data_IF_673464964769
#
_entry.id   IF_673464964769
#
_cell.length_a   1.000
_cell.length_b   1.000
_cell.length_c   1.000
_cell.angle_alpha   90.00
_cell.angle_beta   90.00
_cell.angle_gamma   90.00
#
_symmetry.space_group_name_H-M   'P 1'
#
loop_
_entity.id
_entity.type
_entity.pdbx_description
1 polymer ?
#
# COMPACT_ATOMS: atom_id res chain seq x y z
N UNK A 1 25.91 45.29 -16.86
CA UNK A 1 24.64 44.65 -16.58
C UNK A 1 25.02 43.61 -15.88
N UNK A 2 24.15 43.41 -14.08
CA UNK A 2 24.17 42.87 -13.02
C UNK A 2 23.31 41.39 -13.92
N UNK A 3 24.36 40.69 -12.87
CA UNK A 3 23.71 39.41 -13.62
C UNK A 3 22.28 38.83 -12.22
N UNK A 4 21.58 38.45 -13.13
CA UNK A 4 20.20 37.96 -12.28
C UNK A 4 20.85 37.00 -11.73
N UNK A 5 21.21 36.88 -9.91
CA UNK A 5 20.96 35.44 -9.31
C UNK A 5 19.39 34.85 -9.18
N UNK A 6 19.16 33.98 -9.98
CA UNK A 6 18.21 33.25 -10.14
C UNK A 6 18.31 32.22 -7.97
N UNK A 7 16.88 33.07 -8.21
CA UNK A 7 16.38 32.52 -6.37
C UNK A 7 16.52 30.91 -6.75
N UNK A 8 16.88 30.75 -5.66
CA UNK A 8 16.85 29.04 -5.29
C UNK A 8 15.28 28.66 -4.50
N UNK A 9 14.49 28.26 -5.38
CA UNK A 9 13.54 27.60 -4.86
C UNK A 9 13.51 26.92 -4.20
N UNK A 10 13.11 27.10 -2.89
CA UNK A 10 13.12 25.64 -1.75
C UNK A 10 12.73 24.57 -1.83
N UNK A 11 13.57 23.55 -1.59
CA UNK A 11 13.21 22.29 -1.64
C UNK A 11 11.20 22.40 -0.82
N UNK A 12 10.35 21.75 -1.52
CA UNK A 12 9.32 21.59 -0.82
C UNK A 12 9.54 20.59 -0.06
N UNK A 13 8.54 20.63 1.27
CA UNK A 13 9.03 20.08 2.92
C UNK A 13 8.35 18.53 1.65
N UNK A 14 9.66 17.31 2.69
CA UNK A 14 9.06 15.88 2.57
C UNK A 14 7.79 15.87 2.68
N UNK A 15 6.79 15.04 1.50
CA UNK A 15 5.64 15.17 2.02
C UNK A 15 5.44 13.82 1.66
N UNK A 16 5.55 12.64 3.21
CA UNK A 16 5.51 11.24 3.87
C UNK A 16 4.57 10.43 2.74
N UNK A 17 3.65 9.35 2.57
CA UNK A 17 3.03 8.76 2.82
C UNK A 17 2.56 8.73 4.29
N UNK A 18 0.85 8.73 4.56
CA UNK A 18 0.94 8.95 5.97
C UNK A 18 -0.17 7.74 6.42
N UNK A 19 -0.04 6.59 7.29
CA UNK A 19 -0.54 5.85 7.65
C UNK A 19 -1.65 6.07 8.55
N UNK A 20 -3.06 5.15 8.53
CA UNK A 20 -3.98 5.54 9.39
C UNK A 20 -4.60 4.32 9.12
N UNK A 21 -5.18 3.52 10.46
CA UNK A 21 -5.80 2.45 10.76
C UNK A 21 -7.10 3.33 11.06
N UNK A 22 -8.35 2.76 10.29
CA UNK A 22 -9.57 2.75 10.70
C UNK A 22 -9.72 1.56 11.26
N UNK A 23 -11.15 1.91 12.01
CA UNK A 23 -11.49 0.53 12.94
C UNK A 23 -12.89 0.80 13.65
N UNK A 24 -13.78 0.16 13.29
CA UNK A 24 -15.65 0.25 13.18
C UNK A 24 -15.42 0.79 15.05
N UNK A 25 -16.48 1.10 15.35
CA UNK A 25 -16.85 1.50 16.71
C UNK A 25 -16.63 0.64 17.80
N UNK A 26 -17.05 -0.42 17.33
CA UNK A 26 -17.13 -1.54 18.52
C UNK A 26 -16.06 -3.03 18.06
N UNK A 27 -15.38 -2.53 17.10
CA UNK A 27 -14.29 -3.65 16.56
C UNK A 27 -13.07 -3.00 16.70
N UNK A 28 -12.28 -2.47 17.62
CA UNK A 28 -11.37 -1.92 18.18
C UNK A 28 -9.71 -2.74 17.18
N UNK A 29 -8.93 -1.80 16.79
CA UNK A 29 -7.40 -2.76 16.47
C UNK A 29 -7.19 -3.43 16.50
N UNK A 30 -6.55 -4.72 15.30
CA UNK A 30 -6.13 -5.86 15.91
C UNK A 30 -4.95 -5.64 16.89
N UNK A 31 -4.45 -6.41 17.88
CA UNK A 31 -3.31 -6.53 18.45
C UNK A 31 -1.94 -6.71 17.56
N UNK A 32 -1.29 -5.73 18.48
CA UNK A 32 0.05 -5.98 17.39
C UNK A 32 -0.31 -5.38 15.66
N UNK A 33 -1.19 -4.70 15.57
CA UNK A 33 -0.81 -3.82 14.14
C UNK A 33 0.56 -3.05 14.04
N UNK A 34 0.48 -2.04 14.76
CA UNK A 34 1.77 -1.28 14.52
C UNK A 34 2.91 -1.75 14.01
N UNK A 35 3.33 -3.06 14.94
CA UNK A 35 4.43 -3.91 14.45
C UNK A 35 3.97 -4.26 12.86
N UNK A 36 3.25 -4.83 12.95
CA UNK A 36 2.85 -5.69 11.67
C UNK A 36 2.20 -4.25 10.30
N UNK A 37 1.97 -3.81 10.96
CA UNK A 37 1.92 -2.50 9.64
C UNK A 37 3.22 -1.72 9.04
N UNK A 38 4.03 -1.79 10.06
CA UNK A 38 5.29 -1.25 9.84
C UNK A 38 6.11 -1.74 9.49
N UNK A 39 6.15 -3.05 9.46
CA UNK A 39 7.08 -4.06 8.73
C UNK A 39 6.40 -4.13 6.99
N UNK A 40 5.66 -4.87 7.02
CA UNK A 40 4.74 -4.55 5.79
C UNK A 40 4.88 -3.28 4.55
N UNK A 41 4.56 -2.19 5.63
CA UNK A 41 4.58 -0.64 5.00
C UNK A 41 6.21 -0.52 4.53
N UNK A 42 7.83 -0.88 5.40
CA UNK A 42 8.73 -1.26 5.14
C UNK A 42 9.05 -2.15 3.55
N UNK A 43 8.49 -3.40 3.54
CA UNK A 43 8.66 -4.62 2.46
C UNK A 43 8.37 -3.65 1.76
N UNK A 44 6.89 -3.09 1.18
CA UNK A 44 6.79 -2.65 0.48
C UNK A 44 7.53 -1.54 -0.35
N UNK A 45 7.88 -1.07 0.89
CA UNK A 45 8.89 0.46 0.74
C UNK A 45 10.24 -0.08 -0.04
N UNK A 46 10.59 -0.97 0.08
CA UNK A 46 11.76 -1.47 -0.49
C UNK A 46 11.71 -2.61 -1.54
N UNK A 47 10.25 -3.18 -1.70
CA UNK A 47 9.76 -3.63 -2.96
C UNK A 47 9.85 -2.12 -4.24
N UNK A 48 9.56 -1.31 -4.25
CA UNK A 48 9.80 0.28 -4.79
C UNK A 48 11.17 0.11 -5.18
N UNK A 49 11.66 0.22 -3.74
CA UNK A 49 13.34 0.71 -4.10
C UNK A 49 13.89 0.17 -5.08
N UNK A 50 13.48 -1.26 -5.30
CA UNK A 50 14.61 -2.10 -6.14
C UNK A 50 13.50 -2.29 -7.27
N UNK A 51 12.50 -1.65 -7.54
CA UNK A 51 11.77 -1.45 -8.91
C UNK A 51 12.05 -0.21 -9.38
N UNK A 52 13.13 0.26 -8.53
CA UNK A 52 13.39 2.47 -9.41
C UNK A 52 14.83 1.79 -9.40
N UNK A 53 15.42 0.86 -9.04
CA UNK A 53 17.29 0.45 -8.89
C UNK A 53 17.01 -0.21 -10.40
N UNK A 54 16.14 -1.00 -10.38
CA UNK A 54 16.71 -2.39 -11.75
C UNK A 54 16.33 -1.36 -12.67
N UNK A 55 15.19 -0.42 -12.78
CA UNK A 55 14.88 0.50 -13.81
C UNK A 55 15.47 2.00 -14.43
N UNK A 56 17.13 1.67 -13.38
CA UNK A 56 18.06 3.00 -13.70
C UNK A 56 17.91 4.00 -13.10
N UNK A 57 16.88 4.37 -11.96
CA UNK A 57 16.39 5.63 -11.34
C UNK A 57 17.55 5.74 -10.01
N UNK A 58 18.46 4.80 -9.64
CA UNK A 58 19.49 4.71 -8.71
C UNK A 58 18.92 3.90 -7.29
N UNK A 59 19.77 3.73 -6.57
CA UNK A 59 19.86 2.46 -5.24
C UNK A 59 18.98 4.22 -4.75
N UNK A 60 18.26 2.64 -3.75
CA UNK A 60 17.37 3.46 -2.31
C UNK A 60 16.20 4.26 -3.13
N UNK A 61 15.74 4.61 -4.28
CA UNK A 61 14.78 5.77 -4.48
C UNK A 61 13.57 5.15 -4.11
N UNK A 62 12.85 5.18 -3.51
CA UNK A 62 11.61 5.07 -2.95
C UNK A 62 10.73 6.37 -2.50
N UNK A 63 9.05 6.11 -1.77
CA UNK A 63 8.65 6.92 -1.23
C UNK A 63 9.14 7.03 0.11
N UNK A 64 8.71 7.84 0.57
CA UNK A 64 9.02 8.39 2.23
C UNK A 64 7.59 8.16 2.92
N UNK A 65 7.92 7.15 4.68
CA UNK A 65 7.14 7.26 5.12
C UNK A 65 6.75 8.23 6.38
N UNK A 66 6.03 8.27 6.95
CA UNK A 66 6.16 9.42 8.19
C UNK A 66 6.42 8.74 9.43
N UNK A 67 7.73 8.69 10.11
CA UNK A 67 8.31 8.37 11.41
C UNK A 67 7.79 9.01 12.54
N UNK A 68 8.19 8.26 13.19
CA UNK A 68 8.65 9.13 15.11
C UNK A 68 9.95 9.14 15.01
N UNK A 69 9.90 9.39 16.32
CA UNK A 69 11.46 10.04 16.79
C UNK A 69 12.35 8.68 17.09
N UNK A 70 11.61 7.17 17.53
CA UNK A 70 12.05 5.69 17.52
C UNK A 70 12.30 5.57 15.95
N UNK A 71 12.08 6.34 15.09
CA UNK A 71 12.40 5.56 13.24
C UNK A 71 10.78 4.72 13.56
N UNK A 72 9.96 4.63 14.10
CA UNK A 72 8.93 3.57 14.27
C UNK A 72 8.10 4.32 13.18
N UNK A 73 7.05 3.48 12.38
CA UNK A 73 5.97 4.18 11.41
C UNK A 73 4.79 4.70 12.56
N UNK A 74 4.49 5.75 12.22
CA UNK A 74 3.20 6.18 12.61
C UNK A 74 2.06 6.42 11.73
N UNK A 75 1.17 5.35 12.99
CA UNK A 75 0.07 5.28 12.39
C UNK A 75 -1.28 6.05 13.22
N UNK A 76 -2.00 6.52 12.53
CA UNK A 76 -3.57 7.38 13.06
C UNK A 76 -4.44 6.62 12.93
N UNK A 77 -4.61 6.47 14.59
CA UNK A 77 -5.92 5.93 14.72
C UNK A 77 -7.06 6.28 14.06
N UNK A 78 -8.16 6.00 13.80
CA UNK A 78 -9.15 6.61 13.52
C UNK A 78 -10.77 5.69 13.86
N UNK A 79 -10.85 6.07 14.66
CA UNK A 79 -12.67 5.33 15.05
C UNK A 79 -13.41 5.61 14.56
N UNK A 80 -14.11 5.02 13.98
CA UNK A 80 -15.31 4.68 12.83
C UNK A 80 -16.23 4.91 13.82
N UNK A 81 -17.12 5.80 12.86
CA UNK A 81 -18.92 6.34 13.80
C UNK A 81 -19.88 4.52 13.87
N UNK A 82 -19.21 3.69 12.45
CA UNK A 82 -20.20 2.65 12.62
C UNK A 82 -19.74 1.56 13.14
N UNK A 83 -20.57 0.61 13.55
CA UNK A 83 -20.55 -0.83 14.36
C UNK A 83 -19.85 -1.84 12.87
N UNK A 84 -19.21 -2.64 13.08
CA UNK A 84 -18.70 -3.79 12.49
C UNK A 84 -19.35 -4.22 11.24
N UNK A 85 -20.70 -4.91 11.87
CA UNK A 85 -22.54 -5.49 11.52
C UNK A 85 -22.42 -4.35 10.46
N UNK A 86 -22.59 -3.18 10.48
CA UNK A 86 -23.20 -2.23 9.44
C UNK A 86 -22.21 -1.81 7.98
N UNK A 87 -20.90 -2.84 8.21
CA UNK A 87 -20.26 -2.45 6.78
C UNK A 87 -20.74 -3.19 6.02
N UNK A 88 -20.54 -2.88 4.46
CA UNK A 88 -21.02 -3.30 3.55
C UNK A 88 -20.26 -2.84 2.44
N UNK A 89 -19.37 -3.91 1.20
CA UNK A 89 -18.23 -3.56 0.76
C UNK A 89 -19.54 -2.28 -0.72
N UNK A 90 -18.75 -1.66 -0.95
CA UNK A 90 -19.47 -0.71 -1.98
C UNK A 90 -20.10 0.35 -1.40
N UNK A 91 -20.93 0.58 -0.16
CA UNK A 91 -21.51 1.13 1.10
C UNK A 91 -20.19 2.03 1.80
N UNK A 92 -19.57 1.13 2.51
CA UNK A 92 -18.27 1.21 3.56
C UNK A 92 -17.48 2.50 3.50
N UNK A 93 -17.61 2.69 1.80
CA UNK A 93 -15.95 3.41 1.56
C UNK A 93 -16.21 5.23 1.89
N UNK A 94 -17.56 5.36 1.57
CA UNK A 94 -18.19 6.62 1.87
C UNK A 94 -17.92 7.63 3.32
N UNK A 95 -18.28 6.61 4.31
CA UNK A 95 -18.01 6.52 5.83
C UNK A 95 -17.08 6.42 6.23
N UNK A 96 -16.14 5.97 5.68
CA UNK A 96 -14.53 5.44 6.19
C UNK A 96 -14.15 6.74 5.44
N UNK A 97 -13.87 7.22 4.37
CA UNK A 97 -13.25 8.42 3.68
C UNK A 97 -13.61 10.02 5.13
N UNK A 98 -14.82 9.81 5.15
CA UNK A 98 -15.19 11.47 6.07
C UNK A 98 -15.08 11.01 7.35
N UNK A 99 -14.99 9.89 7.85
CA UNK A 99 -13.81 9.93 9.28
C UNK A 99 -12.70 9.96 8.97
N UNK A 100 -11.60 9.49 8.18
CA UNK A 100 -10.46 9.92 7.69
C UNK A 100 -10.11 11.00 7.58
N UNK A 101 -10.70 11.99 6.65
CA UNK A 101 -10.95 13.20 6.38
C UNK A 101 -11.25 14.24 7.92
N UNK A 102 -12.27 14.23 8.80
CA UNK A 102 -12.06 14.77 9.69
C UNK A 102 -11.03 15.02 10.75
N UNK A 103 -10.67 13.62 10.72
CA UNK A 103 -9.15 13.55 11.58
C UNK A 103 -8.26 14.04 11.20
N UNK A 104 -8.03 13.94 9.64
CA UNK A 104 -6.70 14.77 8.58
C UNK A 104 -7.29 16.10 9.58
N UNK A 105 -8.45 16.85 8.66
CA UNK A 105 -8.73 18.50 8.94
C UNK A 105 -8.96 19.02 10.62
N UNK A 106 -8.94 18.01 11.80
CA UNK A 106 -8.76 18.13 12.90
C UNK A 106 -7.12 18.33 13.30
N UNK A 107 -6.40 17.88 12.41
CA UNK A 107 -4.69 17.76 12.87
C UNK A 107 -4.27 19.43 11.67
N UNK A 108 -4.93 19.94 11.42
CA UNK A 108 -4.57 20.81 10.36
C UNK A 108 -3.70 20.29 8.74
N UNK A 109 -4.20 19.13 8.38
CA UNK A 109 -3.43 18.38 6.95
C UNK A 109 -4.67 18.73 6.27
N UNK A 110 -4.43 18.69 5.03
CA UNK A 110 -5.47 18.90 3.95
C UNK A 110 -5.28 17.64 2.81
N UNK A 111 -5.89 16.78 2.84
CA UNK A 111 -6.04 15.45 2.43
C UNK A 111 -5.72 15.48 1.12
N UNK A 112 -6.77 16.51 0.28
CA UNK A 112 -5.74 16.55 -1.54
C UNK A 112 -4.82 16.64 -1.67
N UNK A 113 -4.20 16.93 -0.82
CA UNK A 113 -2.33 17.50 -1.05
C UNK A 113 -1.48 16.36 -0.30
N UNK A 114 -2.12 15.00 0.28
CA UNK A 114 -1.43 14.04 0.95
C UNK A 114 -1.52 12.29 0.13
N UNK A 115 -0.88 11.47 0.10
CA UNK A 115 -0.90 10.17 0.15
C UNK A 115 -0.80 9.54 1.56
N UNK A 116 -2.44 9.10 1.16
CA UNK A 116 -3.20 8.13 2.30
C UNK A 116 -2.88 6.62 1.95
N UNK A 117 -2.19 6.32 3.35
CA UNK A 117 -2.43 4.75 3.42
C UNK A 117 -3.32 4.14 4.72
N UNK A 118 -4.61 3.63 4.35
CA UNK A 118 -5.61 3.98 5.24
C UNK A 118 -6.08 2.27 5.61
N UNK A 119 -5.44 1.62 6.47
CA UNK A 119 -5.56 -0.35 7.24
C UNK A 119 -6.84 -0.16 7.67
N UNK A 120 -7.70 -1.06 7.52
CA UNK A 120 -9.01 -1.57 8.20
C UNK A 120 -9.19 -3.46 8.52
N UNK A 121 -9.61 -3.01 9.83
CA UNK A 121 -10.19 -4.21 10.58
C UNK A 121 -10.90 -4.89 9.43
N UNK A 122 -11.32 -4.70 8.42
CA UNK A 122 -12.87 -5.02 7.84
C UNK A 122 -12.21 -6.22 6.48
N UNK A 123 -11.35 -7.02 7.05
CA UNK A 123 -11.60 -8.43 6.67
C UNK A 123 -12.06 -9.37 7.72
N UNK A 124 -13.08 -10.02 7.40
CA UNK A 124 -13.80 -10.25 8.69
C UNK A 124 -13.84 -11.81 8.19
N UNK A 125 -13.25 -13.19 9.48
CA UNK A 125 -13.11 -14.44 9.18
C UNK A 125 -14.42 -14.80 9.62
N UNK A 126 -15.14 -15.68 9.28
CA UNK A 126 -16.41 -16.56 9.31
C UNK A 126 -16.36 -17.99 8.64
N UNK A 127 -16.42 -19.14 9.49
CA UNK A 127 -16.37 -20.20 8.94
C UNK A 127 -15.46 -20.84 8.11
N UNK A 128 -14.20 -19.96 8.47
CA UNK A 128 -13.31 -20.10 8.11
C UNK A 128 -12.89 -19.59 6.84
N UNK A 129 -13.61 -18.23 6.48
CA UNK A 129 -13.71 -18.14 5.48
C UNK A 129 -13.07 -16.17 5.34
N UNK A 130 -12.44 -15.56 4.92
CA UNK A 130 -11.62 -14.21 4.96
C UNK A 130 -12.94 -14.08 3.94
N UNK A 131 -14.02 -12.77 4.46
CA UNK A 131 -15.18 -12.24 4.04
C UNK A 131 -14.34 -10.62 4.10
N UNK A 132 -14.60 -9.87 2.89
CA UNK A 132 -14.25 -8.80 2.59
C UNK A 132 -15.42 -7.43 3.19
N UNK A 133 -15.54 -6.85 3.89
CA UNK A 133 -16.33 -5.95 4.10
C UNK A 133 -16.52 -4.52 4.11
N UNK A 134 -15.36 -4.24 3.87
CA UNK A 134 -14.80 -2.67 3.60
C UNK A 134 -14.27 -2.34 1.95
N UNK A 135 -13.23 -1.36 1.73
CA UNK A 135 -13.05 -0.94 0.47
C UNK A 135 -11.26 -1.93 0.36
N UNK A 136 -11.15 -2.33 -1.01
CA UNK A 136 -9.39 -2.11 -0.95
C UNK A 136 -9.54 -2.41 -2.41
N UNK A 137 -8.56 -0.54 -2.60
CA UNK A 137 -8.79 -0.38 -4.02
C UNK A 137 -7.43 1.26 -3.62
N UNK A 138 -7.06 1.59 -4.76
CA UNK A 138 -5.96 2.95 -4.93
C UNK A 138 -6.82 3.81 -5.63
N UNK A 139 -7.05 5.19 -5.56
CA UNK A 139 -7.20 6.27 -6.37
C UNK A 139 -6.14 7.45 -5.97
N UNK A 140 -5.47 8.30 -6.62
CA UNK A 140 -4.77 9.24 -6.97
C UNK A 140 -3.91 9.89 -7.93
N UNK A 141 -3.17 10.24 -7.79
CA UNK A 141 -2.04 11.76 -9.04
C UNK A 141 -1.32 12.22 -8.40
N UNK A 142 -0.17 12.79 -8.79
CA UNK A 142 0.94 13.42 -8.84
C UNK A 142 0.69 14.06 -7.10
N UNK A 143 -0.37 15.49 -6.92
CA UNK A 143 -0.49 15.94 -5.48
C UNK A 143 -1.08 15.06 -4.10
N UNK A 144 -1.88 14.24 -4.45
CA UNK A 144 -2.34 13.11 -3.48
C UNK A 144 -2.76 12.00 -3.88
N UNK A 145 -3.57 11.48 -3.14
CA UNK A 145 -3.98 9.79 -3.55
C UNK A 145 -4.76 8.84 -2.15
N UNK A 146 -5.39 8.20 -2.46
CA UNK A 146 -6.26 7.28 -1.29
C UNK A 146 -5.40 5.79 -1.38
N UNK A 147 -5.24 5.08 -0.51
CA UNK A 147 -5.16 3.49 -0.63
C UNK A 147 -5.95 2.97 0.89
N UNK A 148 -6.95 2.03 0.18
CA UNK A 148 -7.33 1.05 1.15
C UNK A 148 -7.10 -0.11 1.16
N UNK A 149 -6.63 -0.84 2.07
CA UNK A 149 -6.47 -1.82 2.51
C UNK A 149 -7.13 -2.61 3.99
N UNK A 150 -6.25 -3.94 4.02
CA UNK A 150 -7.10 -4.66 5.35
C UNK A 150 -5.66 -5.20 5.73
N UNK A 151 -6.10 -4.85 7.39
CA UNK A 151 -5.33 -5.57 8.08
C UNK A 151 -5.68 -6.88 8.75
N UNK A 152 -4.62 -8.11 8.87
CA UNK A 152 -5.01 -9.02 8.95
C UNK A 152 -3.99 -9.28 9.91
N UNK A 153 -4.16 -10.95 11.50
CA UNK A 153 -3.18 -11.51 11.84
C UNK A 153 -2.21 -12.29 10.83
N UNK A 154 -2.98 -12.35 9.96
CA UNK A 154 -1.75 -13.35 8.84
C UNK A 154 -0.74 -12.89 7.79
N UNK A 155 -1.05 -11.78 7.76
CA UNK A 155 -0.48 -10.90 6.97
C UNK A 155 1.16 -10.02 7.60
N UNK A 156 2.20 -11.14 6.58
CA UNK A 156 3.47 -11.12 7.49
C UNK A 156 4.59 -11.26 5.87
N UNK A 157 5.16 -10.48 5.23
CA UNK A 157 6.08 -10.56 4.00
C UNK A 157 7.00 -11.63 4.94
N UNK A 158 7.29 -11.99 5.64
CA UNK A 158 8.62 -13.18 5.95
C UNK A 158 7.51 -14.35 5.96
N UNK A 159 6.61 -14.75 5.90
CA UNK A 159 5.55 -15.48 5.71
C UNK A 159 5.20 -15.72 4.10
N UNK A 160 5.94 -15.21 2.86
CA UNK A 160 5.64 -14.92 1.43
C UNK A 160 5.84 -16.45 1.41
N UNK A 161 7.30 -16.60 1.57
CA UNK A 161 7.63 -18.28 1.35
C UNK A 161 6.69 -19.53 1.91
N UNK A 162 5.61 -19.14 2.30
CA UNK A 162 5.24 -20.23 3.45
C UNK A 162 3.97 -21.19 2.29
N UNK A 163 4.47 -22.24 2.27
CA UNK A 163 3.08 -23.28 1.53
C UNK A 163 2.07 -23.73 2.70
N UNK A 164 2.19 -23.66 3.65
CA UNK A 164 1.42 -24.19 4.38
C UNK A 164 -0.05 -23.44 4.74
N UNK A 165 -1.01 -24.82 4.69
CA UNK A 165 -2.65 -23.87 4.35
C UNK A 165 -2.83 -23.35 5.89
N UNK A 166 -4.30 -22.29 5.39
CA UNK A 166 -4.72 -21.37 6.66
C UNK A 166 -4.81 -19.93 6.28
N UNK A 167 -4.26 -19.79 4.64
CA UNK A 167 -5.07 -18.48 3.74
C UNK A 167 -6.38 -18.83 3.76
N UNK A 168 -7.39 -17.18 2.95
CA UNK A 168 -8.02 -17.11 1.82
C UNK A 168 -8.06 -16.20 1.50
N UNK A 169 -8.50 -16.78 0.19
CA UNK A 169 -8.82 -15.84 -0.71
C UNK A 169 -10.10 -15.86 -1.38
N UNK A 170 -10.30 -14.87 -2.36
CA UNK A 170 -11.75 -14.85 -2.79
C UNK A 170 -12.07 -16.03 -3.75
N UNK A 171 -11.09 -16.49 -3.79
CA UNK A 171 -10.95 -17.97 -4.73
C UNK A 171 -11.42 -19.27 -4.23
N UNK A 172 -11.00 -19.21 -2.53
CA UNK A 172 -10.60 -20.04 -2.06
C UNK A 172 -9.93 -20.24 -0.98
N UNK A 173 -9.85 -21.52 -0.02
CA UNK A 173 -8.51 -21.50 0.80
C UNK A 173 -7.67 -22.11 0.44
N UNK A 174 -6.38 -21.06 1.06
CA UNK A 174 -4.94 -20.82 -0.20
C UNK A 174 -4.07 -21.26 1.02
N UNK A 175 -2.67 -21.03 0.52
CA UNK A 175 -1.46 -21.23 1.74
C UNK A 175 -1.30 -19.72 1.94
N UNK A 176 -0.56 -19.82 3.39
CA UNK A 176 -0.55 -18.64 4.35
C UNK A 176 0.63 -17.36 3.00
N UNK A 177 1.32 -18.46 2.38
CA UNK A 177 1.88 -17.15 1.20
C UNK A 177 1.37 -16.70 0.44
N UNK A 178 0.44 -17.51 -0.40
CA UNK A 178 -1.06 -16.92 -1.50
C UNK A 178 -1.69 -15.53 -0.63
N UNK A 179 -1.99 -16.36 0.41
CA UNK A 179 -2.47 -15.33 1.17
C UNK A 179 -1.77 -14.02 1.34
N UNK A 180 -1.00 -13.77 1.71
CA UNK A 180 0.27 -12.63 1.69
C UNK A 180 0.22 -11.90 0.63
N UNK A 181 0.39 -12.69 -0.78
CA UNK A 181 0.72 -12.30 -2.07
C UNK A 181 -0.30 -11.33 -2.35
N UNK A 182 -2.03 -12.16 -2.09
CA UNK A 182 -2.98 -11.07 -2.62
C UNK A 182 -3.00 -10.42 -1.85
N UNK A 183 -2.76 -10.10 -0.36
CA UNK A 183 -2.89 -9.08 0.34
C UNK A 183 -1.88 -7.96 0.87
N UNK A 184 -0.63 -8.25 0.18
CA UNK A 184 1.02 -7.66 0.38
C UNK A 184 1.18 -6.86 -0.66
N UNK A 185 0.80 -7.93 -1.72
CA UNK A 185 1.05 -7.65 -3.49
C UNK A 185 -0.28 -6.57 -3.60
N UNK A 186 -1.42 -6.92 -3.26
CA UNK A 186 -1.87 -5.89 -3.71
C UNK A 186 -1.94 -4.23 -2.85
N UNK A 187 -1.74 -4.20 -1.61
CA UNK A 187 -1.13 -2.76 -0.86
C UNK A 187 -0.54 -2.47 -1.48
N UNK A 188 0.68 -3.03 -2.25
CA UNK A 188 1.99 -2.17 -3.22
C UNK A 188 1.42 -1.84 -4.61
N UNK A 189 0.14 -2.37 -4.60
CA UNK A 189 -0.56 -2.62 -6.52
C UNK A 189 -1.16 -0.75 -5.88
N UNK A 190 -2.44 -1.09 -5.13
CA UNK A 190 -3.18 -0.11 -4.74
C UNK A 190 -2.26 1.29 -4.49
N UNK A 191 -1.31 1.09 -4.07
CA UNK A 191 -0.62 2.11 -3.45
C UNK A 191 0.22 2.87 -4.58
N UNK A 192 0.88 2.07 -5.70
CA UNK A 192 0.65 2.43 -7.10
C UNK A 192 -0.43 3.29 -7.80
N UNK A 193 -1.58 3.05 -7.39
CA UNK A 193 -2.52 3.85 -7.98
C UNK A 193 -2.82 4.79 -7.39
N UNK A 194 -2.78 5.04 -5.49
CA UNK A 194 -2.35 6.39 -5.04
C UNK A 194 -0.79 7.42 -5.49
N UNK A 195 -0.36 6.80 -6.46
CA UNK A 195 0.98 7.60 -6.57
C UNK A 195 -0.20 7.61 -7.96
N UNK A 196 -0.69 7.70 -8.39
CA UNK A 196 -1.13 7.77 -10.18
C UNK A 196 -0.52 6.92 -11.36
N UNK A 197 -0.18 5.68 -10.90
CA UNK A 197 0.19 5.23 -11.90
C UNK A 197 -0.75 4.03 -12.57
N UNK A 198 -1.46 4.29 -13.64
CA UNK A 198 -2.62 3.16 -14.57
C UNK A 198 -2.31 2.03 -14.29
N UNK A 199 -2.41 1.12 -14.73
CA UNK A 199 -2.92 -0.20 -15.25
C UNK A 199 -1.95 -0.15 -16.20
N UNK A 200 -1.23 -1.32 -16.41
CA UNK A 200 -0.26 -1.75 -17.36
C UNK A 200 -0.26 -3.16 -17.83
N UNK A 201 0.57 -3.36 -18.28
CA UNK A 201 1.20 -4.58 -19.15
C UNK A 201 2.41 -5.09 -19.35
N UNK A 202 3.41 -6.72 -18.74
CA UNK A 202 4.30 -6.65 -19.28
C UNK A 202 5.23 -7.29 -20.73
N UNK A 203 5.68 -6.92 -21.74
CA UNK A 203 5.85 -7.45 -22.59
C UNK A 203 6.64 -9.43 -22.38
N UNK A 204 5.84 -9.59 -23.98
CA UNK A 204 6.84 -11.10 -23.41
C UNK A 204 8.11 -11.79 -23.03
N UNK A 205 9.32 -11.15 -23.00
CA UNK A 205 10.60 -11.15 -22.94
C UNK A 205 10.41 -11.37 -21.32
N UNK A 206 10.08 -9.79 -20.87
CA UNK A 206 9.92 -9.37 -19.12
C UNK A 206 8.98 -10.22 -18.75
N UNK A 207 7.81 -10.72 -19.02
CA UNK A 207 6.79 -12.03 -18.19
C UNK A 207 7.43 -13.14 -18.39
N UNK A 208 8.75 -13.70 -18.93
CA UNK A 208 9.62 -14.94 -19.05
C UNK A 208 10.21 -15.04 -17.96
N UNK A 209 11.09 -13.49 -17.70
CA UNK A 209 12.36 -13.67 -16.88
C UNK A 209 11.45 -13.05 -15.60
N UNK A 210 10.72 -11.87 -15.59
CA UNK A 210 10.81 -11.37 -13.91
C UNK A 210 9.56 -11.81 -13.67
N UNK A 211 8.24 -11.89 -14.45
CA UNK A 211 6.97 -12.52 -13.98
C UNK A 211 6.29 -11.76 -14.33
N UNK A 212 4.88 -11.02 -13.00
CA UNK A 212 4.12 -10.15 -13.83
C UNK A 212 4.22 -8.34 -13.17
N UNK A 213 3.85 -7.63 -14.48
CA UNK A 213 4.06 -6.17 -13.70
C UNK A 213 2.87 -5.49 -12.57
N UNK A 214 3.83 -5.04 -11.84
CA UNK A 214 3.38 -5.12 -10.19
C UNK A 214 1.62 -4.14 -10.77
N UNK A 215 1.40 -3.31 -11.59
CA UNK A 215 0.04 -2.83 -12.12
C UNK A 215 -0.53 -3.54 -13.07
N UNK A 216 0.14 -4.43 -13.39
CA UNK A 216 -1.16 -5.80 -13.85
C UNK A 216 -1.38 -6.80 -13.01
N UNK A 217 -0.97 -8.18 -13.02
CA UNK A 217 -1.82 -9.18 -12.77
C UNK A 217 -0.94 -9.29 -11.25
N UNK A 218 0.39 -8.45 -11.39
CA UNK A 218 2.00 -8.64 -9.98
C UNK A 218 1.16 -8.70 -8.60
N UNK A 219 0.13 -7.97 -8.28
CA UNK A 219 -0.10 -8.45 -6.96
C UNK A 219 -1.28 -9.45 -6.74
N UNK A 220 -1.44 -10.59 -7.72
CA UNK A 220 -1.61 -12.34 -7.43
C UNK A 220 -0.55 -13.44 -7.52
N UNK A 221 0.72 -12.13 -8.21
CA UNK A 221 1.83 -13.34 -8.53
C UNK A 221 3.51 -12.56 -7.21
N UNK A 222 2.57 -12.04 -6.38
CA UNK A 222 3.80 -11.53 -5.37
C UNK A 222 4.72 -12.07 -4.58
N UNK A 223 5.75 -12.38 -4.78
CA UNK A 223 6.87 -13.47 -4.03
C UNK A 223 6.55 -14.88 -4.27
N UNK A 224 5.71 -15.29 -5.49
CA UNK A 224 5.63 -16.76 -5.69
C UNK A 224 6.87 -17.35 -5.93
N UNK A 225 7.79 -16.27 -6.62
CA UNK A 225 9.34 -17.12 -6.78
C UNK A 225 9.90 -17.94 -5.38
N UNK A 226 9.53 -17.73 -3.80
CA UNK A 226 9.65 -17.77 -2.59
C UNK A 226 9.30 -18.70 -2.37
N UNK A 227 8.18 -19.40 -3.13
CA UNK A 227 7.28 -20.62 -3.50
C UNK A 227 7.76 -21.58 -4.03
N UNK A 228 8.65 -21.20 -5.00
CA UNK A 228 8.45 -21.67 -6.17
C UNK A 228 7.63 -22.55 -7.20
N UNK A 229 6.24 -21.06 -7.45
CA UNK A 229 5.36 -21.21 -7.90
C UNK A 229 5.56 -20.42 -9.79
N UNK A 230 6.43 -20.20 -10.05
CA UNK A 230 6.96 -19.50 -10.90
C UNK A 230 8.08 -17.81 -10.42
N UNK A 231 7.92 -16.99 -11.91
CA UNK A 231 8.30 -15.92 -11.12
C UNK A 231 7.57 -15.09 -10.56
N UNK A 232 7.76 -13.90 -9.88
CA UNK A 232 7.00 -13.10 -8.74
C UNK A 232 6.35 -12.02 -9.58
N UNK A 233 6.53 -10.88 -9.18
CA UNK A 233 5.90 -9.19 -9.36
C UNK A 233 7.13 -8.46 -9.42
N UNK A 234 7.30 -7.57 -10.51
CA UNK A 234 7.83 -6.70 -10.69
C UNK A 234 7.74 -5.09 -10.88
N UNK A 235 8.44 -4.35 -10.92
CA UNK A 235 8.15 -2.91 -11.27
C UNK A 235 8.50 -2.98 -13.21
N UNK A 236 7.35 -1.80 -14.15
CA UNK A 236 8.40 -2.30 -15.36
C UNK A 236 8.81 -0.26 -15.59
N UNK A 237 9.17 -0.51 -16.75
CA UNK A 237 10.06 0.94 -17.05
C UNK A 237 9.33 1.94 -16.93
N UNK A 238 7.69 1.47 -17.32
CA UNK A 238 6.83 2.23 -17.44
C UNK A 238 6.46 2.72 -16.35
N UNK A 239 5.98 1.81 -15.29
CA UNK A 239 5.61 1.59 -13.73
C UNK A 239 6.94 2.73 -12.97
N UNK A 240 8.47 2.73 -13.30
CA UNK A 240 9.15 3.44 -12.38
C UNK A 240 9.72 5.10 -12.93
N UNK A 241 8.67 4.84 -14.33
CA UNK A 241 9.02 6.79 -14.86
C UNK A 241 8.18 7.75 -13.99
N UNK A 242 6.99 7.27 -13.42
CA UNK A 242 5.85 8.69 -13.11
C UNK A 242 6.54 8.61 -11.56
N UNK A 243 6.90 7.74 -10.69
CA UNK A 243 7.35 7.88 -9.68
C UNK A 243 8.82 8.63 -9.68
N UNK A 244 9.22 8.46 -10.69
CA UNK A 244 10.98 9.33 -10.38
C UNK A 244 11.10 10.67 -11.34
N UNK A 245 9.73 11.38 -11.57
CA UNK A 245 9.55 12.63 -11.26
C UNK A 245 8.44 13.22 -10.19
N UNK A 246 7.48 11.81 -8.87
CA UNK A 246 6.86 12.02 -8.31
C UNK A 246 6.84 12.61 -6.62
N UNK A 247 6.95 13.72 -6.06
CA UNK A 247 7.32 14.48 -4.75
C UNK A 247 7.86 13.90 -3.78
N UNK A 248 6.98 12.76 -3.94
CA UNK A 248 7.30 11.64 -2.61
C UNK A 248 8.09 10.83 -2.92
N UNK A 249 8.76 10.52 -3.87
CA UNK A 249 10.07 9.86 -4.19
C UNK A 249 11.38 10.32 -4.31
N UNK A 250 12.10 10.61 -3.30
CA UNK A 250 13.52 11.13 -3.57
C UNK A 250 14.81 9.87 -2.74
N UNK A 251 15.49 10.77 -3.16
CA UNK A 251 17.02 9.96 -3.12
C UNK A 251 17.41 10.41 -1.79
#
# INVERSE_FOLDING_TARGET
MPAVRGATVPAAAPRPVRVFYYHPSDHPPLPGYRQRLDKVMRHVQAFYARGMEENGWGAGRTFALQRGEDRGLIVHLVPGRLKLAEHKRGQTERFLHEDVDRVLRARGLDPDRETLMVFTNLLVWRDGKAIEVGPYYGSGGPDGGWCYAYDDPLLDPDRLGSRAPGGYYVSGPCSIGEFNSHYIGGIAHELGHAFGLPHDRENAADRKRRGSALLGGGNHTYGREQRGEGPGAFMTPAEAMLPARHPRFRS
#
